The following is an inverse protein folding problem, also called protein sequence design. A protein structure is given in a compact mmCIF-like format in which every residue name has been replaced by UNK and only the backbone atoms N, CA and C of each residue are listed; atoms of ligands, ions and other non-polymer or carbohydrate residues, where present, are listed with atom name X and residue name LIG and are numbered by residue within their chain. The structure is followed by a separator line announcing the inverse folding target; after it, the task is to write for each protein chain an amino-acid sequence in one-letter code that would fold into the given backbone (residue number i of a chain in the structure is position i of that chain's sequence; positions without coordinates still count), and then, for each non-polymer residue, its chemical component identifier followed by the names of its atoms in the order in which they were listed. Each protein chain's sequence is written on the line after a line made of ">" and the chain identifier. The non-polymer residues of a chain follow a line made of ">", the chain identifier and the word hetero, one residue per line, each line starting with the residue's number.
data_IF_468201451093
#
_entry.id   IF_468201451093
#
_cell.length_a   1.000
_cell.length_b   1.000
_cell.length_c   1.000
_cell.angle_alpha   90.00
_cell.angle_beta   90.00
_cell.angle_gamma   90.00
#
_symmetry.space_group_name_H-M   'P 1'
#
loop_
_entity.id
_entity.type
_entity.pdbx_description
1 polymer ?
#
# COMPACT_ATOMS: atom_id res chain seq x y z
N UNK A 1 13.37 5.25 13.85
CA UNK A 1 13.49 6.77 13.30
C UNK A 1 12.67 6.69 12.66
N UNK A 2 11.88 7.94 12.44
CA UNK A 2 10.76 8.02 10.86
C UNK A 2 11.76 8.05 9.84
N UNK A 3 11.07 7.45 8.47
CA UNK A 3 11.58 7.35 7.68
C UNK A 3 10.29 8.12 6.09
N UNK A 4 11.00 8.96 6.07
CA UNK A 4 10.32 9.60 4.52
C UNK A 4 10.68 8.95 3.92
N UNK A 5 9.70 8.74 2.71
CA UNK A 5 9.89 8.16 1.27
C UNK A 5 8.79 9.04 0.79
N UNK A 6 9.09 9.15 -0.76
CA UNK A 6 8.45 9.29 -2.00
C UNK A 6 8.75 8.99 -3.42
N UNK A 7 7.28 8.45 -3.74
CA UNK A 7 7.05 7.72 -5.46
C UNK A 7 6.61 8.78 -6.23
N UNK A 8 6.65 8.32 -7.42
CA UNK A 8 6.23 8.45 -8.71
C UNK A 8 6.41 10.05 -8.68
N UNK A 9 7.27 10.89 -8.49
CA UNK A 9 6.96 12.54 -8.67
C UNK A 9 6.18 13.17 -7.66
N UNK A 10 6.60 12.38 -6.64
CA UNK A 10 5.67 13.06 -5.27
C UNK A 10 4.02 12.61 -5.19
N UNK A 11 3.36 11.99 -6.05
CA UNK A 11 2.52 11.95 -5.83
C UNK A 11 1.86 10.43 -5.05
N UNK A 12 2.87 9.78 -4.46
CA UNK A 12 2.69 8.84 -3.39
C UNK A 12 3.78 9.24 -2.52
N UNK A 13 3.69 9.11 -1.13
CA UNK A 13 4.35 9.54 0.03
C UNK A 13 4.00 8.89 1.17
N UNK A 14 4.99 8.26 2.03
CA UNK A 14 4.87 7.16 3.18
C UNK A 14 5.88 8.30 4.50
N UNK A 15 5.96 7.82 5.17
CA UNK A 15 6.51 7.75 6.65
C UNK A 15 6.75 6.32 6.73
N UNK A 16 7.75 5.58 6.82
CA UNK A 16 8.16 4.30 7.61
C UNK A 16 8.69 4.63 9.10
N UNK A 17 7.82 3.43 9.71
CA UNK A 17 8.44 3.85 11.22
C UNK A 17 8.63 1.69 11.99
N UNK A 18 9.22 1.91 12.84
CA UNK A 18 9.08 0.88 13.62
C UNK A 18 7.80 0.87 15.05
N UNK A 19 7.49 0.03 15.15
CA UNK A 19 6.15 -0.37 16.00
C UNK A 19 6.16 -1.44 17.37
N UNK A 20 6.61 -1.24 18.24
CA UNK A 20 6.59 -1.91 19.06
C UNK A 20 5.72 -3.46 19.19
N UNK A 21 4.21 -2.59 19.02
CA UNK A 21 2.98 -3.66 18.75
C UNK A 21 2.50 -4.48 17.47
N UNK A 22 2.85 -3.91 16.50
CA UNK A 22 3.31 -4.38 14.90
C UNK A 22 4.10 -4.68 13.92
N UNK A 23 5.28 -4.45 14.39
CA UNK A 23 6.99 -4.50 14.15
C UNK A 23 7.09 -3.30 12.89
N UNK A 24 7.78 -3.42 11.80
CA UNK A 24 8.16 -2.49 10.58
C UNK A 24 6.83 -2.07 10.17
N UNK A 25 6.25 -0.85 9.42
CA UNK A 25 5.00 -0.51 8.84
C UNK A 25 5.78 0.83 8.24
N UNK A 26 4.32 1.32 7.63
CA UNK A 26 4.47 2.69 6.98
C UNK A 26 3.24 3.05 6.57
N UNK A 27 2.85 4.33 7.00
CA UNK A 27 1.61 5.33 6.73
C UNK A 27 1.49 6.28 5.56
N UNK A 28 0.86 6.27 4.36
CA UNK A 28 1.04 6.60 3.02
C UNK A 28 -0.26 7.33 2.86
N UNK A 29 -0.09 8.25 1.87
CA UNK A 29 -1.15 8.63 0.73
C UNK A 29 -0.78 8.48 -0.45
N UNK A 30 -1.37 8.51 -1.44
CA UNK A 30 -1.60 8.17 -2.59
C UNK A 30 -2.79 9.35 -3.55
N UNK A 31 -2.00 10.10 -4.51
CA UNK A 31 -3.01 11.06 -4.86
C UNK A 31 -3.77 9.69 -6.75
N UNK A 32 -4.46 10.73 -6.91
CA UNK A 32 -5.06 9.74 -7.86
C UNK A 32 -4.27 9.72 -9.47
N UNK A 33 -4.53 8.16 -9.63
CA UNK A 33 -3.49 7.82 -10.58
C UNK A 33 -3.65 6.21 -10.40
N UNK A 34 -2.39 5.44 -11.32
CA UNK A 34 -2.09 4.17 -11.20
C UNK A 34 -0.85 4.14 -11.06
N UNK A 35 -0.67 2.95 -10.35
CA UNK A 35 1.07 2.67 -9.93
C UNK A 35 0.96 1.56 -10.10
N UNK A 36 2.35 1.00 -9.94
CA UNK A 36 3.05 -0.42 -9.86
C UNK A 36 3.87 -0.37 -8.73
N UNK A 37 3.70 -1.34 -7.78
CA UNK A 37 4.66 -1.52 -6.99
C UNK A 37 5.16 -2.95 -6.64
N UNK A 38 6.52 -2.98 -6.15
CA UNK A 38 7.42 -4.16 -5.81
C UNK A 38 6.94 -4.36 -4.83
N UNK A 39 7.10 -5.98 -4.10
CA UNK A 39 7.42 -6.41 -2.75
C UNK A 39 8.65 -7.36 -2.38
N UNK A 40 9.36 -6.58 -1.36
CA UNK A 40 10.22 -7.24 -1.31
C UNK A 40 10.09 -8.37 0.07
N UNK A 41 9.24 -8.24 0.70
CA UNK A 41 8.86 -8.98 1.80
C UNK A 41 7.07 -8.91 1.46
N UNK A 42 6.11 -9.75 1.90
CA UNK A 42 4.96 -10.03 1.88
C UNK A 42 4.37 -8.41 2.79
N UNK A 43 3.14 -8.07 2.43
CA UNK A 43 2.80 -6.93 2.61
C UNK A 43 1.21 -7.03 2.81
N UNK A 44 1.11 -6.56 4.54
CA UNK A 44 -0.55 -6.56 4.78
C UNK A 44 -0.98 -4.55 4.69
N UNK A 45 -1.77 -4.83 4.01
CA UNK A 45 -1.85 -3.21 3.54
C UNK A 45 -3.74 -3.40 3.90
N UNK A 46 -3.57 -1.91 4.41
CA UNK A 46 -5.33 -1.66 4.97
C UNK A 46 -5.65 -0.08 4.60
N UNK A 47 -6.71 0.04 4.11
CA UNK A 47 -7.06 1.28 3.56
C UNK A 47 -7.32 1.89 4.62
N UNK A 48 -7.36 2.80 5.02
CA UNK A 48 -7.74 4.18 6.09
C UNK A 48 -8.47 5.42 5.40
N UNK A 49 -8.26 5.89 4.53
CA UNK A 49 -9.21 6.72 3.62
C UNK A 49 -9.37 6.84 2.46
N UNK A 50 -10.48 6.85 1.56
CA UNK A 50 -10.58 6.73 0.16
C UNK A 50 -10.85 5.26 -0.53
N UNK A 51 -10.43 5.04 -1.10
CA UNK A 51 -10.57 3.66 -1.99
C UNK A 51 -9.19 3.09 -2.90
N UNK A 52 -8.56 1.77 -2.57
CA UNK A 52 -7.86 1.14 -3.34
C UNK A 52 -8.37 0.25 -4.16
N UNK A 53 -8.25 0.30 -5.74
CA UNK A 53 -8.73 -0.46 -6.64
C UNK A 53 -7.18 -1.56 -7.32
N UNK A 54 -6.80 -2.74 -6.59
CA UNK A 54 -5.83 -3.54 -6.80
C UNK A 54 -6.03 -4.99 -7.74
N UNK A 55 -4.78 -5.13 -8.38
CA UNK A 55 -4.37 -6.17 -9.20
C UNK A 55 -3.55 -6.77 -8.63
N UNK A 56 -4.00 -7.85 -8.20
CA UNK A 56 -3.07 -8.93 -7.70
C UNK A 56 -2.89 -9.80 -8.25
N UNK A 57 -1.09 -10.25 -7.92
CA UNK A 57 -0.21 -10.81 -8.21
C UNK A 57 -1.19 -12.18 -8.72
N UNK A 58 -1.11 -12.79 -10.52
CA UNK A 58 -1.62 -13.89 -10.93
C UNK A 58 -3.04 -13.46 -10.96
N UNK A 59 -3.57 -12.19 -9.75
CA UNK A 59 -5.04 -12.31 -10.44
C UNK A 59 -5.41 -11.73 -11.59
N UNK A 60 -6.54 -12.28 -12.48
CA UNK A 60 -7.23 -11.69 -13.97
C UNK A 60 -7.90 -10.46 -13.19
N UNK A 61 -8.16 -10.70 -12.35
CA UNK A 61 -9.49 -9.41 -11.97
C UNK A 61 -9.02 -8.37 -10.85
N UNK A 62 -9.44 -7.16 -10.71
CA UNK A 62 -9.39 -5.77 -10.00
C UNK A 62 -10.38 -6.34 -8.78
N UNK A 63 -9.70 -6.14 -7.77
CA UNK A 63 -10.75 -5.99 -6.30
C UNK A 63 -10.52 -4.60 -5.76
N UNK A 64 -11.66 -3.91 -5.32
CA UNK A 64 -11.64 -2.79 -4.48
C UNK A 64 -11.73 -3.34 -3.04
N UNK A 65 -11.19 -1.93 -2.54
CA UNK A 65 -10.64 -2.30 -1.20
C UNK A 65 -11.35 -0.72 -0.35
N UNK A 66 -12.36 -0.52 0.21
CA UNK A 66 -12.41 0.75 1.13
C UNK A 66 -12.00 1.08 2.72
N UNK A 67 -12.38 2.05 3.07
CA UNK A 67 -11.69 2.18 4.58
C UNK A 67 -12.17 0.77 5.21
N UNK A 68 -11.12 0.90 6.24
CA UNK A 68 -11.35 -0.16 7.34
C UNK A 68 -10.72 -1.88 6.34
N UNK A 69 -10.84 -1.80 5.05
CA UNK A 69 -10.27 -3.49 4.46
C UNK A 69 -8.97 -3.48 4.25
N UNK A 70 -8.81 -4.85 4.09
CA UNK A 70 -7.60 -5.39 4.25
C UNK A 70 -6.77 -5.86 3.14
N UNK A 71 -6.08 -5.81 2.43
CA UNK A 71 -5.30 -7.17 1.34
C UNK A 71 -3.73 -7.57 1.62
N UNK A 72 -3.94 -8.20 1.30
CA UNK A 72 -2.49 -9.20 1.59
C UNK A 72 -1.68 -9.68 0.07
N UNK A 73 -0.39 -9.02 0.54
CA UNK A 73 0.20 -9.19 -1.40
C UNK A 73 1.75 -9.50 -0.65
N UNK A 74 1.93 -11.03 -1.48
CA UNK A 74 2.86 -11.84 -1.11
C UNK A 74 4.29 -11.55 -1.54
N UNK A 75 5.17 -11.56 -0.80
CA UNK A 75 6.65 -11.64 -0.96
C UNK A 75 7.18 -11.25 -2.24
N UNK A 76 8.19 -10.78 -2.73
CA UNK A 76 8.74 -11.09 -3.91
C UNK A 76 8.03 -11.11 -5.07
N UNK A 77 6.94 -10.22 -5.02
CA UNK A 77 5.86 -10.28 -6.15
C UNK A 77 5.50 -8.68 -6.49
N UNK A 78 4.66 -8.47 -7.62
CA UNK A 78 4.63 -6.89 -7.83
C UNK A 78 2.74 -6.99 -7.94
N UNK A 79 2.23 -5.95 -7.66
CA UNK A 79 1.14 -5.76 -8.01
C UNK A 79 0.68 -4.53 -8.13
N UNK A 80 -0.99 -3.75 -9.14
CA UNK A 80 -1.44 -2.54 -9.83
C UNK A 80 -2.40 -2.09 -8.77
N UNK A 81 -2.36 -0.36 -8.59
CA UNK A 81 -3.24 -0.09 -7.96
C UNK A 81 -3.56 0.74 -8.63
N UNK A 82 -4.92 1.19 -8.85
CA UNK A 82 -6.21 2.30 -9.37
C UNK A 82 -6.09 3.47 -8.39
N UNK A 83 -6.22 4.43 -8.13
CA UNK A 83 -6.82 5.23 -7.23
C UNK A 83 -7.63 6.27 -7.54
N UNK A 84 -8.57 6.49 -7.35
CA UNK A 84 -9.61 7.03 -8.17
C UNK A 84 -10.00 8.37 -7.19
N UNK A 85 -9.28 8.86 -6.23
CA UNK A 85 -9.51 10.17 -5.08
C UNK A 85 -7.93 9.86 -4.71
N UNK A 86 -7.93 10.74 -3.50
CA UNK A 86 -6.43 10.79 -2.79
C UNK A 86 -7.05 9.86 -1.58
N UNK A 87 -6.11 9.15 -1.48
CA UNK A 87 -6.39 7.75 -0.70
C UNK A 87 -5.50 7.50 0.55
N UNK A 88 -5.43 7.15 1.55
CA UNK A 88 -4.54 7.16 2.87
C UNK A 88 -4.16 5.23 3.02
N UNK A 89 -3.34 4.96 3.64
CA UNK A 89 -2.92 3.05 3.57
C UNK A 89 -1.97 3.40 4.89
N UNK A 90 -1.87 2.27 5.57
CA UNK A 90 -1.29 1.66 6.83
C UNK A 90 -0.90 0.27 6.06
N UNK A 91 0.76 0.36 5.55
CA UNK A 91 1.05 -0.99 5.12
C UNK A 91 1.93 -1.72 6.43
N UNK A 92 1.63 -2.37 6.82
CA UNK A 92 2.66 -3.73 7.81
C UNK A 92 3.58 -4.92 6.87
N UNK A 93 4.63 -4.53 7.09
CA UNK A 93 5.56 -5.72 6.55
C UNK A 93 5.33 -6.69 6.94
N UNK A 94 5.09 -8.03 6.37
CA UNK A 94 5.22 -8.96 7.34
C UNK A 94 6.59 -10.03 7.19
N UNK A 95 7.10 -10.69 8.65
CA UNK A 95 8.35 -11.55 8.42
C UNK A 95 7.79 -13.25 8.04
#
# INVERSE_FOLDING_TARGET
>A
MLKFNEYFTGKVKSIGFDSDSIGPASVGVMEKGEYTFSTAKAEEMTVITGSLKVLMPGSPDWQTFMPGETFYIPGESEFNLQVAEASSYLCKYLS
#
